data_IF_161074393610
#
_entry.id   IF_161074393610
#
_cell.length_a   1.000
_cell.length_b   1.000
_cell.length_c   1.000
_cell.angle_alpha   90.00
_cell.angle_beta   90.00
_cell.angle_gamma   90.00
#
_symmetry.space_group_name_H-M   'P 1'
#
loop_
_entity.id
_entity.type
_entity.pdbx_description
1 polymer ?
#
# COMPACT_ATOMS: atom_id res chain seq x y z
N UNK A 1 -20.85 3.20 0.72
CA UNK A 1 -19.74 3.42 1.86
C UNK A 1 -19.00 4.84 1.81
N UNK A 2 -18.65 5.39 3.07
CA UNK A 2 -18.06 6.59 2.60
C UNK A 2 -16.28 6.29 2.86
N UNK A 3 -15.43 6.33 2.00
CA UNK A 3 -14.41 5.66 2.10
C UNK A 3 -13.28 6.49 2.77
N UNK A 4 -13.22 7.50 3.72
CA UNK A 4 -12.83 8.74 4.57
C UNK A 4 -11.49 8.16 4.53
N UNK A 5 -11.20 7.04 5.22
CA UNK A 5 -9.42 6.64 5.46
C UNK A 5 -8.70 6.58 3.72
N UNK A 6 -9.30 5.91 2.95
CA UNK A 6 -8.82 6.14 1.78
C UNK A 6 -8.18 7.24 0.99
N UNK A 7 -9.66 8.14 0.95
CA UNK A 7 -9.15 9.38 0.62
C UNK A 7 -8.37 10.48 1.18
N UNK A 8 -7.97 10.48 2.44
CA UNK A 8 -7.07 10.95 3.24
C UNK A 8 -5.73 10.41 2.97
N UNK A 9 -5.67 8.88 2.69
CA UNK A 9 -3.91 8.18 2.39
C UNK A 9 -3.78 8.68 1.12
N UNK A 10 -4.86 9.03 -0.20
CA UNK A 10 -4.76 8.83 -1.31
C UNK A 10 -4.16 10.52 -1.41
N UNK A 11 -4.75 11.86 -0.75
CA UNK A 11 -4.45 12.70 -0.14
C UNK A 11 -2.92 12.67 -0.41
N UNK A 12 -2.83 11.80 0.93
CA UNK A 12 -1.18 12.28 1.36
C UNK A 12 -0.52 11.57 0.66
N UNK A 13 -0.39 10.33 -0.43
CA UNK A 13 0.42 10.17 -1.14
C UNK A 13 0.52 10.88 -2.08
N UNK A 14 -0.34 11.88 -2.49
CA UNK A 14 -0.29 13.03 -3.98
C UNK A 14 0.42 13.80 -2.94
N UNK A 15 0.63 14.65 -2.15
CA UNK A 15 0.77 15.54 -2.12
C UNK A 15 2.72 15.15 -1.47
N UNK A 16 3.06 13.77 -1.15
CA UNK A 16 4.07 13.49 -0.71
C UNK A 16 5.07 13.53 -2.26
N UNK A 17 4.43 12.75 -3.07
CA UNK A 17 4.49 12.70 -4.04
C UNK A 17 5.23 14.11 -4.98
N UNK A 18 4.45 14.96 -4.78
CA UNK A 18 4.58 16.33 -5.38
C UNK A 18 6.18 17.01 -4.82
N UNK A 19 6.19 16.83 -3.44
CA UNK A 19 7.41 16.82 -2.69
C UNK A 19 8.43 16.27 -2.90
N UNK A 20 8.63 15.08 -3.57
CA UNK A 20 9.64 14.14 -3.87
C UNK A 20 9.83 13.83 -5.33
N UNK A 21 10.78 14.31 -6.09
CA UNK A 21 10.89 14.30 -7.19
C UNK A 21 11.24 12.97 -7.70
N UNK A 22 10.93 12.48 -8.76
CA UNK A 22 11.45 10.81 -8.81
C UNK A 22 10.06 9.94 -9.05
N UNK A 23 8.77 9.97 -8.07
CA UNK A 23 7.51 9.85 -7.65
C UNK A 23 6.72 10.17 -8.09
N UNK A 24 5.78 9.10 -8.90
CA UNK A 24 4.71 8.85 -9.64
C UNK A 24 3.41 8.21 -8.71
N UNK A 25 2.39 8.28 -8.83
CA UNK A 25 1.36 7.22 -7.96
C UNK A 25 0.17 7.44 -8.82
N UNK A 26 -0.17 6.03 -8.74
CA UNK A 26 -1.44 6.08 -9.06
C UNK A 26 -2.54 5.41 -8.25
N UNK A 27 -3.90 6.04 -8.14
CA UNK A 27 -4.54 5.71 -6.93
C UNK A 27 -5.98 5.14 -7.71
N UNK A 28 -6.80 4.06 -6.56
CA UNK A 28 -8.00 3.19 -6.63
C UNK A 28 -9.05 4.73 -6.55
N UNK A 29 -10.29 4.06 -7.16
CA UNK A 29 -11.16 5.37 -7.09
C UNK A 29 -11.58 5.67 -5.31
N UNK A 30 -11.22 4.63 -4.39
CA UNK A 30 -11.69 5.11 -3.71
C UNK A 30 -10.62 5.52 -2.65
N UNK A 31 -9.54 5.88 -3.24
CA UNK A 31 -8.35 6.80 -2.65
C UNK A 31 -8.42 8.44 -3.51
N UNK A 32 -8.58 8.20 -4.95
CA UNK A 32 -8.93 9.35 -5.69
C UNK A 32 -9.82 10.34 -5.48
N UNK A 33 -10.05 11.48 -5.66
CA UNK A 33 -11.31 12.25 -6.26
C UNK A 33 -11.90 12.12 -7.32
N UNK A 34 -13.38 11.98 -7.41
CA UNK A 34 -14.43 11.32 -8.41
C UNK A 34 -13.84 12.03 -9.78
N UNK A 35 -12.78 13.26 -10.11
CA UNK A 35 -12.73 13.10 -11.55
C UNK A 35 -11.10 13.20 -12.02
N UNK A 36 -10.59 12.11 -11.07
CA UNK A 36 -9.01 12.16 -11.25
C UNK A 36 -8.68 10.68 -12.30
N UNK A 37 -9.91 10.41 -12.74
CA UNK A 37 -9.46 9.03 -14.41
C UNK A 37 -9.54 8.11 -13.27
N UNK A 38 -9.60 7.70 -12.28
CA UNK A 38 -9.28 6.19 -11.41
C UNK A 38 -9.83 5.50 -11.95
N UNK A 39 -8.91 4.03 -12.17
CA UNK A 39 -9.24 2.91 -12.17
C UNK A 39 -9.09 2.22 -11.56
N UNK A 40 -9.41 0.51 -11.04
CA UNK A 40 -8.64 -0.57 -10.50
C UNK A 40 -7.00 -0.27 -10.85
N UNK A 41 -6.57 -0.81 -9.96
CA UNK A 41 -5.02 -1.30 -9.89
C UNK A 41 -5.05 -2.65 -9.96
N UNK A 42 -4.94 -3.56 -10.81
CA UNK A 42 -5.05 -4.78 -10.82
C UNK A 42 -3.36 -4.97 -11.18
N UNK A 43 -3.27 -6.04 -10.23
CA UNK A 43 -1.69 -6.73 -10.55
C UNK A 43 -1.70 -7.99 -11.28
N UNK A 44 -0.83 -8.06 -11.75
CA UNK A 44 -0.49 -9.46 -13.01
C UNK A 44 0.35 -10.64 -13.06
N UNK A 45 -0.12 -11.75 -13.06
CA UNK A 45 1.11 -12.93 -13.03
C UNK A 45 2.13 -13.16 -13.97
N UNK A 46 1.80 -11.87 -15.06
CA UNK A 46 3.04 -12.18 -16.26
C UNK A 46 1.88 -11.20 -17.06
N UNK A 47 2.82 -10.64 -18.10
CA UNK A 47 2.62 -9.33 -19.15
C UNK A 47 1.29 -9.95 -19.57
N UNK A 48 0.75 -10.78 -19.88
CA UNK A 48 -0.65 -10.98 -20.17
C UNK A 48 -2.23 -10.56 -19.57
N UNK A 49 -2.47 -9.68 -19.70
CA UNK A 49 -3.61 -9.05 -19.14
C UNK A 49 -4.92 -9.71 -19.61
N UNK A 50 -5.37 -10.40 -18.45
CA UNK A 50 -6.34 -11.08 -18.46
C UNK A 50 -7.14 -11.50 -17.30
N UNK A 51 -8.20 -12.11 -16.85
CA UNK A 51 -8.82 -12.55 -15.79
C UNK A 51 -8.06 -13.80 -14.91
N UNK A 52 -7.70 -14.58 -15.95
CA UNK A 52 -6.99 -15.94 -15.33
C UNK A 52 -5.30 -15.33 -15.10
N UNK A 53 -4.74 -14.30 -14.99
CA UNK A 53 -3.89 -14.08 -14.39
C UNK A 53 -3.60 -12.66 -13.78
N UNK A 54 -4.69 -11.86 -13.55
CA UNK A 54 -5.33 -10.92 -12.86
C UNK A 54 -5.31 -11.79 -11.01
N UNK A 55 -4.45 -11.04 -10.45
CA UNK A 55 -4.45 -11.51 -8.75
C UNK A 55 -5.20 -10.87 -8.06
N UNK A 56 -4.71 -9.13 -8.25
CA UNK A 56 -5.47 -8.50 -7.00
C UNK A 56 -5.45 -6.86 -7.67
N UNK A 57 -6.22 -6.34 -6.86
CA UNK A 57 -6.64 -5.00 -7.00
C UNK A 57 -6.39 -3.80 -5.99
N UNK A 58 -5.16 -3.26 -6.05
CA UNK A 58 -4.57 -2.87 -5.17
C UNK A 58 -5.17 -1.13 -4.71
N UNK A 59 -4.82 -0.57 -3.41
CA UNK A 59 -5.57 0.42 -3.38
C UNK A 59 -4.60 1.76 -4.00
N UNK A 60 -3.27 1.84 -3.92
CA UNK A 60 -2.30 2.48 -4.38
C UNK A 60 -1.02 2.00 -4.69
N UNK A 61 -0.46 2.28 -6.02
CA UNK A 61 1.06 2.59 -6.41
C UNK A 61 1.60 3.65 -6.59
N UNK A 62 3.18 3.14 -5.89
CA UNK A 62 3.70 4.20 -6.57
C UNK A 62 5.19 4.06 -7.03
N UNK A 63 5.15 4.65 -8.19
CA UNK A 63 6.49 4.05 -9.39
C UNK A 63 7.76 5.08 -8.90
N UNK A 64 8.74 4.30 -8.59
CA UNK A 64 10.32 5.25 -8.68
C UNK A 64 10.93 4.63 -9.99
N UNK A 65 11.51 5.15 -10.75
CA UNK A 65 12.21 4.91 -12.06
C UNK A 65 11.82 3.65 -13.02
N UNK A 66 10.48 4.32 -13.17
CA UNK A 66 9.53 3.24 -13.68
C UNK A 66 9.45 1.80 -13.29
N UNK A 67 9.70 1.76 -12.19
CA UNK A 67 8.88 0.40 -11.92
C UNK A 67 7.72 0.67 -10.40
N UNK A 68 6.96 -0.27 -10.42
CA UNK A 68 6.19 -0.40 -8.71
C UNK A 68 6.99 -0.78 -7.85
N UNK A 69 7.44 0.42 -7.08
CA UNK A 69 8.33 0.44 -5.70
C UNK A 69 7.79 0.57 -4.70
N UNK A 70 6.60 0.67 -4.31
CA UNK A 70 5.70 0.47 -3.23
C UNK A 70 4.20 0.74 -3.69
N UNK A 71 3.26 -0.98 -2.97
CA UNK A 71 2.72 -1.15 -3.09
C UNK A 71 1.19 -0.73 -2.28
N UNK A 72 0.06 -0.36 -1.72
CA UNK A 72 -0.20 0.28 -0.79
C UNK A 72 -1.98 -0.48 -0.73
N UNK A 73 -2.12 -1.26 0.52
CA UNK A 73 -3.35 -1.71 0.74
C UNK A 73 -3.89 -1.07 2.35
N UNK A 74 -5.42 -1.00 1.47
CA UNK A 74 -6.28 0.18 3.32
C UNK A 74 -7.13 -0.63 3.52
N UNK A 75 -7.01 -1.08 4.81
CA UNK A 75 -8.69 -1.84 5.25
C UNK A 75 -8.97 -1.23 6.14
N UNK A 76 -10.26 -0.63 5.99
CA UNK A 76 -11.12 0.08 6.63
C UNK A 76 -12.40 -1.14 7.65
N UNK A 77 -12.60 -1.92 6.71
CA UNK A 77 -13.76 -3.01 7.47
C UNK A 77 -13.13 -4.02 9.12
N UNK A 78 -12.44 -4.52 8.53
CA UNK A 78 -11.45 -5.55 9.69
C UNK A 78 -10.20 -5.53 9.96
N UNK A 79 -10.07 -4.97 11.03
CA UNK A 79 -8.29 -5.02 11.29
C UNK A 79 -7.84 -6.14 12.63
N UNK A 80 -8.70 -7.33 11.83
CA UNK A 80 -8.03 -8.75 12.55
C UNK A 80 -7.00 -9.36 11.96
N UNK A 81 -5.99 -10.25 12.37
CA UNK A 81 -4.71 -10.93 12.21
C UNK A 81 -5.20 -11.32 11.01
N UNK A 82 -6.35 -12.15 10.27
CA UNK A 82 -6.36 -12.68 8.96
C UNK A 82 -6.50 -12.04 7.96
N UNK A 83 -7.32 -10.74 8.11
CA UNK A 83 -7.11 -9.38 7.23
C UNK A 83 -5.88 -9.16 7.29
N UNK A 84 -5.36 -8.76 8.20
CA UNK A 84 -3.75 -8.40 7.84
C UNK A 84 -2.78 -8.96 7.36
N UNK A 85 -2.16 -8.74 6.08
CA UNK A 85 -1.35 -9.79 5.04
C UNK A 85 -2.39 -10.12 3.68
N UNK A 86 -3.75 -9.58 3.68
CA UNK A 86 -4.45 -10.16 2.91
C UNK A 86 -4.36 -10.15 1.27
N UNK A 87 -3.55 -8.65 0.91
CA UNK A 87 -3.42 -8.61 -0.50
C UNK A 87 -1.69 -9.25 -0.67
N UNK A 88 -0.93 -9.04 0.71
CA UNK A 88 0.51 -9.11 0.58
C UNK A 88 0.89 -10.51 -0.19
N UNK A 89 0.73 -11.51 -0.10
CA UNK A 89 0.81 -12.85 -0.89
C UNK A 89 0.56 -12.49 -2.36
N UNK A 90 -0.58 -12.33 -2.59
CA UNK A 90 -1.11 -12.31 -4.32
C UNK A 90 -0.11 -11.18 -4.72
N UNK A 91 -0.06 -9.82 -3.92
CA UNK A 91 1.11 -8.84 -4.97
C UNK A 91 2.42 -9.54 -5.03
N UNK A 92 3.26 -10.11 -3.67
CA UNK A 92 4.31 -10.48 -3.43
C UNK A 92 4.71 -11.87 -5.13
N UNK A 93 3.50 -12.24 -5.42
CA UNK A 93 3.20 -13.62 -6.39
C UNK A 93 2.87 -12.71 -7.82
N UNK A 94 3.09 -11.67 -7.74
CA UNK A 94 2.52 -10.24 -8.86
C UNK A 94 3.96 -10.57 -9.49
N UNK A 95 4.15 -9.92 -11.26
CA UNK A 95 5.34 -9.94 -11.77
C UNK A 95 5.01 -8.07 -12.41
N UNK A 96 4.06 -7.32 -12.04
CA UNK A 96 3.29 -6.28 -12.00
C UNK A 96 2.25 -5.55 -12.30
N UNK A 97 2.33 -4.11 -12.68
CA UNK A 97 0.71 -3.51 -13.02
C UNK A 97 0.53 -3.69 -14.43
N UNK A 98 -0.45 -3.91 -15.01
CA UNK A 98 -0.99 -3.60 -16.61
C UNK A 98 -2.31 -2.56 -16.48
N UNK A 99 -1.42 -1.24 -16.59
CA UNK A 99 -2.87 -0.50 -16.31
C UNK A 99 -2.68 0.75 -17.85
N UNK A 100 -3.69 1.71 -18.02
CA UNK A 100 -4.09 2.53 -19.18
C UNK A 100 -3.43 3.59 -19.20
N UNK A 101 -2.87 3.89 -17.79
CA UNK A 101 -1.88 5.28 -17.78
C UNK A 101 -0.94 5.13 -17.90
N UNK A 102 -0.33 3.63 -17.77
CA UNK A 102 0.90 3.16 -18.33
C UNK A 102 0.95 2.87 -19.56
N UNK A 103 0.30 2.91 -20.48
CA UNK A 103 0.12 2.55 -22.03
C UNK A 103 0.25 1.06 -22.40
N UNK A 104 -0.80 0.68 -21.41
CA UNK A 104 -1.41 -0.94 -21.56
C UNK A 104 0.08 -2.08 -21.61
N UNK A 105 1.12 -1.85 -21.28
CA UNK A 105 2.26 -2.66 -21.30
C UNK A 105 2.40 -3.18 -19.71
N UNK A 106 3.31 -4.01 -19.54
CA UNK A 106 3.86 -4.46 -17.79
C UNK A 106 4.72 -3.48 -17.58
N UNK A 107 4.14 -3.20 -16.49
CA UNK A 107 5.21 -2.14 -15.18
C UNK A 107 5.56 -3.18 -14.44
N UNK A 108 6.69 -3.49 -14.19
CA UNK A 108 7.02 -4.13 -13.04
C UNK A 108 7.18 -4.15 -12.15
N UNK A 109 6.89 -4.62 -10.90
CA UNK A 109 7.85 -4.45 -9.76
C UNK A 109 9.18 -4.52 -9.53
N UNK A 110 9.58 -3.18 -8.28
CA UNK A 110 10.83 -2.78 -8.59
C UNK A 110 11.47 -4.51 -7.87
N UNK A 111 12.59 -4.73 -7.78
CA UNK A 111 13.37 -5.82 -7.05
C UNK A 111 13.20 -5.90 -5.41
N UNK A 112 12.58 -4.55 -5.29
CA UNK A 112 12.71 -4.45 -3.82
C UNK A 112 12.01 -3.18 -3.26
N UNK A 113 10.44 -4.05 -3.98
CA UNK A 113 9.44 -3.55 -3.58
C UNK A 113 8.86 -3.51 -2.47
N UNK A 114 8.55 -2.47 -1.90
CA UNK A 114 7.88 -2.37 -0.79
C UNK A 114 6.41 -2.49 -0.89
N UNK A 115 5.78 -3.35 0.42
CA UNK A 115 4.11 -3.74 0.68
C UNK A 115 4.14 -2.43 1.84
N UNK A 116 3.09 -1.90 2.06
CA UNK A 116 2.36 -0.75 2.94
C UNK A 116 0.98 -1.05 3.28
N UNK A 117 0.54 -1.86 3.88
CA UNK A 117 -0.31 -2.08 4.48
C UNK A 117 -1.26 -0.96 5.69
N UNK A 118 -2.40 -0.54 5.28
CA UNK A 118 -2.73 0.59 6.34
C UNK A 118 -4.44 0.59 7.03
N UNK A 119 -4.56 0.27 7.93
CA UNK A 119 -5.17 -0.34 8.87
C UNK A 119 -6.58 0.78 9.75
N UNK A 120 -7.61 1.31 9.96
CA UNK A 120 -8.06 1.93 10.12
C UNK A 120 -8.99 1.25 11.80
N UNK A 121 -8.08 2.47 12.73
CA UNK A 121 -7.87 2.47 14.25
C UNK A 121 -8.86 3.28 14.66
N UNK A 122 -10.26 4.24 14.06
CA UNK A 122 -10.76 4.93 14.58
C UNK A 122 -11.77 4.22 15.61
N UNK A 123 -12.20 2.87 15.41
CA UNK A 123 -12.44 2.14 16.14
C UNK A 123 -12.16 1.40 17.46
N UNK A 124 -11.16 1.78 17.29
CA UNK A 124 -10.19 0.65 18.23
C UNK A 124 -10.51 1.10 19.85
N UNK A 125 -10.90 0.93 21.02
CA UNK A 125 -10.28 1.10 22.16
C UNK A 125 -8.66 1.21 22.61
N UNK A 126 -7.69 2.63 22.10
CA UNK A 126 -6.29 2.51 22.99
C UNK A 126 -6.35 1.41 23.61
N UNK A 127 -6.97 1.78 24.82
CA UNK A 127 -6.35 2.14 26.42
C UNK A 127 -6.45 0.33 26.91
N UNK A 128 -7.60 -0.75 26.22
CA UNK A 128 -7.63 -1.95 26.53
C UNK A 128 -7.18 -2.91 25.61
N UNK A 129 -6.97 -2.30 23.60
CA UNK A 129 -6.27 -2.89 23.27
C UNK A 129 -4.95 -3.75 23.03
N UNK A 130 -4.77 -4.72 23.21
CA UNK A 130 -3.78 -5.21 23.03
C UNK A 130 -2.98 -5.59 21.63
N UNK A 131 -3.76 -4.86 20.61
CA UNK A 131 -3.68 -4.74 19.28
C UNK A 131 -1.72 -3.76 18.60
N UNK A 132 -2.50 -2.80 19.72
CA UNK A 132 -1.79 -1.12 19.27
C UNK A 132 -0.95 -1.02 20.34
N UNK A 133 -0.10 -0.36 20.10
CA UNK A 133 1.69 -0.01 21.03
C UNK A 133 2.99 -0.64 20.86
N UNK A 134 4.06 -0.24 21.84
CA UNK A 134 5.27 -0.60 21.13
C UNK A 134 5.28 -2.20 21.26
N UNK A 135 4.31 -3.30 21.81
CA UNK A 135 4.83 -4.81 21.82
C UNK A 135 3.34 -5.47 21.86
N UNK A 136 2.34 -4.23 20.75
CA UNK A 136 1.37 -4.69 20.74
C UNK A 136 1.32 -5.85 19.48
N UNK A 137 0.74 -7.13 19.40
CA UNK A 137 0.06 -7.61 18.43
C UNK A 137 0.24 -6.98 16.53
N UNK A 138 0.16 -6.08 16.17
CA UNK A 138 0.28 -5.59 14.87
C UNK A 138 1.96 -5.55 14.92
N UNK A 139 2.55 -5.05 15.98
CA UNK A 139 4.02 -4.81 15.75
C UNK A 139 4.80 -6.26 15.53
N UNK A 140 4.13 -7.32 16.09
CA UNK A 140 5.14 -8.91 16.06
C UNK A 140 4.30 -9.56 14.86
N UNK A 141 3.29 -8.58 14.53
CA UNK A 141 2.93 -9.74 12.58
C UNK A 141 3.82 -8.70 12.02
N UNK A 142 4.41 -7.60 12.24
CA UNK A 142 4.63 -6.68 11.28
C UNK A 142 6.63 -7.46 11.21
N UNK A 143 6.56 -7.89 12.11
CA UNK A 143 7.83 -8.27 12.54
C UNK A 143 8.00 -9.07 11.63
N UNK A 144 7.02 -10.62 11.98
CA UNK A 144 7.04 -11.66 11.78
C UNK A 144 6.72 -12.27 10.57
N UNK A 145 5.87 -11.01 9.35
CA UNK A 145 6.02 -10.79 7.96
C UNK A 145 7.44 -10.68 7.28
N UNK A 146 7.80 -9.32 8.18
CA UNK A 146 9.42 -9.16 7.85
C UNK A 146 10.28 -10.50 7.75
N UNK A 147 10.18 -10.90 8.08
CA UNK A 147 11.52 -11.82 8.78
C UNK A 147 11.13 -13.19 7.49
N UNK A 148 10.13 -13.38 6.98
CA UNK A 148 9.76 -14.33 6.27
C UNK A 148 9.81 -13.70 4.76
N UNK A 149 10.25 -12.42 4.48
CA UNK A 149 10.41 -11.62 3.09
C UNK A 149 11.71 -11.42 2.77
N UNK A 150 12.24 -11.34 1.69
CA UNK A 150 11.61 -11.54 0.43
C UNK A 150 11.12 -13.40 0.24
N UNK A 151 9.89 -13.32 -0.22
CA UNK A 151 9.36 -14.96 -0.63
C UNK A 151 10.42 -14.90 -1.43
N UNK A 152 10.39 -16.59 -1.83
CA UNK A 152 11.75 -17.51 -2.75
C UNK A 152 11.75 -16.96 -3.95
N UNK A 153 12.45 -16.15 -4.38
CA UNK A 153 12.52 -15.47 -6.08
C UNK A 153 11.19 -14.56 -6.40
N UNK A 154 11.07 -13.78 -5.05
CA UNK A 154 9.75 -12.83 -5.26
C UNK A 154 10.91 -11.48 -5.26
N UNK A 155 10.11 -10.56 -5.12
CA UNK A 155 10.30 -8.24 -5.16
C UNK A 155 9.98 -7.87 -4.45
N UNK A 156 8.85 -8.24 -3.41
CA UNK A 156 8.51 -7.40 -2.05
C UNK A 156 9.28 -8.15 -1.17
N UNK A 157 10.32 -7.46 -0.19
CA UNK A 157 11.53 -7.30 0.15
C UNK A 157 10.68 -6.66 1.72
N UNK A 158 10.04 -5.70 1.57
CA UNK A 158 9.87 -4.92 2.54
C UNK A 158 8.03 -5.05 3.07
N UNK A 159 7.74 -5.19 3.79
CA UNK A 159 6.21 -4.82 4.58
C UNK A 159 6.46 -3.89 5.58
N UNK A 160 5.71 -3.02 5.39
CA UNK A 160 4.94 -2.16 6.93
C UNK A 160 3.72 -2.22 7.09
N UNK A 161 3.90 -2.08 7.87
CA UNK A 161 2.07 -1.94 8.74
C UNK A 161 2.09 -0.62 9.46
N UNK A 162 1.05 -0.07 8.91
CA UNK A 162 0.53 1.16 9.20
C UNK A 162 -0.90 1.37 9.92
N UNK A 163 -1.00 2.23 10.66
CA UNK A 163 -2.33 1.88 11.46
C UNK A 163 -2.95 3.77 12.14
N UNK A 164 -3.95 3.90 12.29
CA UNK A 164 -4.26 5.41 12.43
C UNK A 164 -5.93 5.30 11.50
N UNK A 165 -6.56 6.25 12.61
CA UNK A 165 -8.18 7.11 11.89
C UNK A 165 -7.68 8.14 10.71
N UNK A 166 -8.71 8.32 10.46
CA UNK A 166 -8.67 9.85 9.70
C UNK A 166 -7.65 10.90 9.91
N UNK A 167 -7.81 11.32 11.31
CA UNK A 167 -6.96 12.46 12.05
C UNK A 167 -5.70 11.84 11.85
N UNK A 168 -5.44 10.34 11.68
CA UNK A 168 -3.62 10.39 11.81
C UNK A 168 -3.02 10.45 10.51
N UNK A 169 -3.95 10.69 9.24
CA UNK A 169 -3.62 10.83 8.00
C UNK A 169 -2.97 11.74 7.41
N UNK A 170 -4.34 12.74 7.94
CA UNK A 170 -4.70 14.03 7.87
C UNK A 170 -3.18 14.72 7.90
N UNK A 171 -2.97 16.07 7.31
CA UNK A 171 -1.53 16.84 7.59
C UNK A 171 -1.18 17.33 9.15
N UNK A 172 0.21 17.04 9.27
CA UNK A 172 0.51 16.73 10.30
C UNK A 172 0.58 15.52 11.35
N UNK A 173 -0.08 14.46 10.89
CA UNK A 173 -0.66 13.40 11.83
C UNK A 173 0.41 12.51 11.75
N UNK A 174 0.69 11.27 12.56
CA UNK A 174 1.75 10.62 12.76
C UNK A 174 1.37 9.66 11.97
N UNK A 175 0.59 8.96 11.15
CA UNK A 175 0.55 8.13 10.30
C UNK A 175 0.82 8.53 9.04
N UNK A 176 0.60 9.80 8.96
CA UNK A 176 0.93 10.29 7.47
C UNK A 176 2.42 10.72 7.42
N UNK A 177 3.04 10.92 8.94
CA UNK A 177 4.10 10.96 8.86
C UNK A 177 5.31 9.34 8.67
N UNK A 178 4.74 8.55 9.08
CA UNK A 178 4.96 7.30 9.02
C UNK A 178 5.25 6.81 7.66
N UNK A 179 3.99 7.41 7.03
CA UNK A 179 4.08 7.19 5.62
C UNK A 179 4.79 7.94 4.66
N UNK A 180 5.21 8.99 5.00
CA UNK A 180 6.62 10.22 4.31
C UNK A 180 7.86 9.35 4.60
N UNK A 181 7.96 8.74 5.89
CA UNK A 181 8.90 8.09 5.99
C UNK A 181 9.47 6.62 4.99
N UNK A 182 8.54 5.91 5.17
CA UNK A 182 8.31 4.99 4.23
C UNK A 182 8.67 5.09 2.81
N UNK A 183 7.88 5.85 2.14
CA UNK A 183 7.90 6.69 1.09
C UNK A 183 9.55 7.01 0.04
N UNK A 184 10.09 7.94 1.43
CA UNK A 184 11.03 9.01 1.32
C UNK A 184 12.35 7.64 1.27
N UNK A 185 11.84 6.59 1.96
CA UNK A 185 13.23 5.58 2.63
C UNK A 185 13.11 4.79 0.98
N UNK A 186 12.01 4.41 0.44
CA UNK A 186 11.85 3.53 -0.72
C UNK A 186 12.46 4.44 -2.48
N UNK A 187 12.82 5.80 -1.96
CA UNK A 187 13.65 6.66 -3.10
C UNK A 187 15.17 6.62 -2.69
N UNK A 188 15.76 5.97 -1.79
CA UNK A 188 17.39 6.09 -1.29
C UNK A 188 17.72 4.42 -1.98
N UNK A 189 16.66 3.33 -2.34
CA UNK A 189 17.00 2.57 -2.05
C UNK A 189 17.43 1.84 -4.38
#
# INVERSE_FOLDING_TARGET
MEHHLHRVVGDALLEIAEESAGMEVLLDPACGAPNTGCHNLPLFLSSKKSNATEVCNVDAVVFVDGAVKVVVEIEEADVGPTQICGKLLTTALAEGLIHETCGKELVPLADDAVFVQVLDTAGLNRTRSAKVGDSGQWRNLEAAITDILPLKGKKVTTYKLLYGGVLDFQHGGEGRKKLDQVLRAALRE
#
